data_IF_275730428154
#
_entry.id   IF_275730428154
#
_cell.length_a   1.000
_cell.length_b   1.000
_cell.length_c   1.000
_cell.angle_alpha   90.00
_cell.angle_beta   90.00
_cell.angle_gamma   90.00
#
_symmetry.space_group_name_H-M   'P 1'
#
loop_
_entity.id
_entity.type
_entity.pdbx_description
1 polymer ?
#
# COMPACT_ATOMS: atom_id res chain seq x y z
N UNK A 1 0.56 18.48 15.22
CA UNK A 1 1.61 18.01 16.50
C UNK A 1 2.38 16.58 15.99
N UNK A 2 3.73 16.32 15.04
CA UNK A 2 4.12 15.08 14.60
C UNK A 2 4.85 14.55 15.85
N UNK A 3 4.71 13.18 16.53
CA UNK A 3 3.96 12.91 17.39
C UNK A 3 5.68 11.72 17.58
N UNK A 4 6.55 11.84 17.18
CA UNK A 4 7.87 11.39 17.35
C UNK A 4 8.96 11.96 16.39
N UNK A 5 10.78 11.58 16.74
CA UNK A 5 11.31 12.33 15.85
C UNK A 5 12.33 11.17 15.09
N UNK A 6 11.31 9.86 15.17
CA UNK A 6 12.23 8.59 14.31
C UNK A 6 11.99 9.27 12.87
N UNK A 7 11.02 9.77 12.17
CA UNK A 7 11.01 9.66 10.81
C UNK A 7 11.90 10.46 10.27
N UNK A 8 12.87 11.01 11.07
CA UNK A 8 13.85 12.11 10.60
C UNK A 8 15.23 11.20 10.58
N UNK A 9 14.88 10.00 11.16
CA UNK A 9 15.83 8.60 11.21
C UNK A 9 16.54 7.81 10.15
N UNK A 10 18.29 8.01 9.38
CA UNK A 10 18.28 7.25 8.28
C UNK A 10 17.83 6.23 7.91
N UNK A 11 17.14 5.43 8.65
CA UNK A 11 16.60 4.01 7.93
C UNK A 11 15.26 4.13 8.09
N UNK A 12 14.53 5.11 8.32
CA UNK A 12 12.85 5.60 7.98
C UNK A 12 12.80 6.55 7.57
N UNK A 13 13.89 7.38 7.29
CA UNK A 13 14.06 8.99 6.22
C UNK A 13 13.74 8.42 4.92
N UNK A 14 14.13 7.51 4.14
CA UNK A 14 13.39 6.88 2.53
C UNK A 14 12.46 6.26 2.62
N UNK A 15 12.05 6.13 3.85
CA UNK A 15 10.75 4.93 3.56
C UNK A 15 9.34 5.66 4.18
N UNK A 16 8.75 5.93 2.61
CA UNK A 16 7.02 6.02 2.40
C UNK A 16 6.51 7.20 2.00
N UNK A 17 6.85 8.69 3.04
CA UNK A 17 6.34 9.67 3.29
C UNK A 17 7.40 10.89 4.37
N UNK A 18 8.40 10.10 4.94
CA UNK A 18 8.96 10.83 6.07
C UNK A 18 9.60 12.00 5.42
N UNK A 19 10.82 11.45 4.89
CA UNK A 19 11.68 12.36 3.98
C UNK A 19 10.90 13.82 3.60
N UNK A 20 9.50 13.84 2.70
CA UNK A 20 8.55 14.63 2.42
C UNK A 20 8.29 15.16 3.18
N UNK A 21 7.95 15.01 4.71
CA UNK A 21 7.32 15.73 5.73
C UNK A 21 8.47 16.60 6.42
N UNK A 22 9.34 16.07 6.48
CA UNK A 22 11.04 16.53 7.13
C UNK A 22 11.34 17.63 6.21
N UNK A 23 11.44 17.61 4.81
CA UNK A 23 11.71 18.81 3.83
C UNK A 23 10.85 19.48 3.87
N UNK A 24 9.48 19.21 3.72
CA UNK A 24 8.38 20.30 3.49
C UNK A 24 8.45 21.08 4.97
N UNK A 25 8.32 20.78 6.34
CA UNK A 25 8.82 21.22 7.46
C UNK A 25 9.70 22.61 7.42
N UNK A 26 11.18 21.77 6.78
CA UNK A 26 11.97 22.66 6.90
C UNK A 26 11.69 23.84 5.92
N UNK A 27 11.29 23.39 4.95
CA UNK A 27 11.08 24.41 3.81
C UNK A 27 10.18 25.99 4.43
N UNK A 28 8.82 24.98 4.99
CA UNK A 28 7.91 26.27 5.52
C UNK A 28 8.45 27.06 6.72
N UNK A 29 9.77 26.44 7.45
CA UNK A 29 9.63 26.89 8.40
C UNK A 29 10.58 27.89 7.69
N UNK A 30 11.75 28.35 6.87
CA UNK A 30 12.72 28.96 5.94
C UNK A 30 11.83 30.33 5.23
N UNK A 31 10.64 30.76 5.22
CA UNK A 31 10.13 32.12 5.08
C UNK A 31 10.46 32.04 3.49
N UNK A 32 10.90 30.74 2.55
CA UNK A 32 10.91 31.25 1.23
C UNK A 32 9.35 31.65 0.71
N UNK A 33 8.87 32.48 0.35
CA UNK A 33 7.63 33.05 -0.13
C UNK A 33 7.17 32.73 -1.54
N UNK A 34 7.93 31.57 -2.74
CA UNK A 34 7.89 31.76 -4.00
C UNK A 34 6.88 29.97 -3.96
N UNK A 35 6.69 29.18 -2.84
CA UNK A 35 5.93 27.69 -3.55
C UNK A 35 4.63 27.89 -3.64
N UNK A 36 4.96 27.85 -5.06
CA UNK A 36 4.04 27.31 -5.94
C UNK A 36 3.72 26.06 -6.07
N UNK A 37 2.62 25.38 -5.76
CA UNK A 37 1.98 24.51 -5.19
C UNK A 37 2.15 23.45 -6.42
N UNK A 38 3.55 23.05 -6.51
CA UNK A 38 3.66 22.12 -7.51
C UNK A 38 3.45 20.56 -6.67
N UNK A 39 1.83 20.20 -7.17
CA UNK A 39 1.96 18.55 -7.15
C UNK A 39 2.95 17.99 -7.16
N UNK A 40 4.08 17.49 -6.20
CA UNK A 40 5.34 16.73 -6.51
C UNK A 40 4.65 15.64 -7.48
N UNK A 41 4.78 14.96 -8.18
CA UNK A 41 4.59 13.93 -9.29
C UNK A 41 4.66 12.83 -8.18
N UNK A 42 3.57 11.89 -7.76
CA UNK A 42 3.39 11.02 -6.75
C UNK A 42 4.66 9.59 -6.94
N UNK A 43 6.06 9.33 -6.29
CA UNK A 43 6.91 8.90 -6.71
C UNK A 43 6.45 7.38 -6.33
N UNK A 44 6.84 6.65 -8.02
CA UNK A 44 6.56 5.49 -8.17
C UNK A 44 6.97 4.60 -7.41
N UNK A 45 5.50 4.21 -6.22
CA UNK A 45 5.55 3.29 -5.39
C UNK A 45 5.57 1.70 -6.08
N UNK A 46 7.28 1.62 -5.39
CA UNK A 46 7.73 0.01 -5.70
C UNK A 46 6.74 -1.02 -5.08
N UNK A 47 5.87 -1.42 -5.59
CA UNK A 47 4.75 -2.45 -4.98
C UNK A 47 5.64 -3.48 -5.76
N UNK A 48 6.38 -3.97 -5.56
CA UNK A 48 7.05 -5.49 -6.09
C UNK A 48 6.56 -6.33 -4.60
N UNK A 49 5.68 -7.24 -5.20
CA UNK A 49 5.51 -8.16 -4.40
C UNK A 49 6.86 -9.45 -4.58
N UNK A 50 7.64 -9.53 -3.32
CA UNK A 50 8.50 -10.43 -3.22
C UNK A 50 8.01 -11.93 -2.99
N UNK A 51 7.74 -12.57 -3.61
CA UNK A 51 6.93 -14.06 -3.29
C UNK A 51 7.85 -14.90 -3.46
N UNK A 52 7.59 -15.88 -2.73
CA UNK A 52 8.42 -17.30 -3.11
C UNK A 52 7.78 -17.77 -4.30
N UNK A 53 8.42 -18.68 -5.63
CA UNK A 53 7.94 -19.43 -6.77
C UNK A 53 6.67 -20.43 -6.28
N UNK A 54 6.54 -20.77 -4.89
CA UNK A 54 5.55 -21.61 -4.33
C UNK A 54 4.42 -20.13 -4.32
N UNK A 55 4.68 -19.34 -3.58
CA UNK A 55 3.47 -18.41 -3.29
C UNK A 55 3.04 -17.55 -4.70
N UNK A 56 4.06 -17.45 -5.57
CA UNK A 56 3.45 -17.06 -6.56
C UNK A 56 2.79 -17.79 -7.20
N UNK A 57 2.87 -19.21 -7.24
CA UNK A 57 1.91 -19.95 -8.00
C UNK A 57 0.42 -20.31 -7.16
N UNK A 58 0.62 -20.35 -5.99
CA UNK A 58 -0.70 -21.01 -5.13
C UNK A 58 -1.46 -19.66 -4.65
N UNK A 59 -1.57 -18.36 -4.63
CA UNK A 59 -1.91 -17.81 -3.86
C UNK A 59 -2.88 -17.09 -5.29
N UNK A 60 -2.71 -17.04 -6.67
CA UNK A 60 -3.88 -16.64 -7.84
C UNK A 60 -5.13 -18.40 -7.76
N UNK A 61 -4.37 -19.55 -7.95
CA UNK A 61 -5.23 -20.48 -7.55
C UNK A 61 -6.41 -20.16 -6.75
N UNK A 62 -5.89 -20.08 -5.36
CA UNK A 62 -6.53 -20.16 -4.32
C UNK A 62 -7.87 -18.60 -4.45
N UNK A 63 -7.17 -17.60 -4.57
CA UNK A 63 -7.71 -16.45 -4.76
C UNK A 63 -9.09 -16.31 -6.10
N UNK A 64 -8.27 -16.52 -7.68
CA UNK A 64 -9.53 -16.20 -8.54
C UNK A 64 -10.32 -17.94 -8.67
N UNK A 65 -9.68 -18.79 -8.27
CA UNK A 65 -10.63 -20.13 -8.53
C UNK A 65 -11.50 -20.83 -7.51
N UNK A 66 -10.47 -21.18 -6.19
CA UNK A 66 -10.59 -21.85 -5.28
C UNK A 66 -12.34 -21.29 -4.68
N UNK A 67 -11.66 -19.72 -3.93
CA UNK A 67 -12.79 -18.83 -3.50
C UNK A 67 -13.92 -19.32 -3.82
N UNK A 68 -14.09 -19.06 -5.08
CA UNK A 68 -15.22 -18.54 -6.00
C UNK A 68 -15.75 -19.55 -6.32
N UNK A 69 -15.33 -20.91 -6.59
CA UNK A 69 -15.66 -22.20 -6.78
C UNK A 69 -16.14 -22.62 -5.72
N UNK A 70 -16.23 -22.66 -4.44
CA UNK A 70 -16.30 -22.78 -2.86
C UNK A 70 -17.70 -22.27 -2.74
N UNK A 71 -17.81 -20.61 -3.52
CA UNK A 71 -19.38 -20.33 -3.23
C UNK A 71 -20.06 -20.86 -4.05
N UNK A 72 -19.99 -20.61 -5.37
CA UNK A 72 -20.73 -21.69 -6.56
C UNK A 72 -21.38 -22.52 -6.42
N UNK A 73 -20.46 -23.85 -5.32
CA UNK A 73 -20.51 -25.00 -5.08
C UNK A 73 -22.09 -24.90 -3.92
N UNK A 74 -21.24 -24.11 -2.66
CA UNK A 74 -21.99 -24.15 -1.48
C UNK A 74 -23.72 -22.88 -1.70
N UNK A 75 -23.96 -22.08 -2.75
CA UNK A 75 -24.83 -21.96 -3.30
C UNK A 75 -25.78 -23.25 -4.16
N UNK A 76 -25.28 -23.95 -4.78
CA UNK A 76 -25.72 -24.79 -5.38
C UNK A 76 -25.93 -25.99 -4.23
N UNK A 77 -25.87 -26.40 -3.32
CA UNK A 77 -26.26 -27.51 -2.52
C UNK A 77 -27.26 -26.42 -1.75
N UNK A 78 -26.97 -25.32 -1.51
CA UNK A 78 -28.32 -24.19 -0.39
C UNK A 78 -29.54 -24.35 -1.46
N UNK A 79 -29.56 -24.25 -3.05
CA UNK A 79 -30.73 -24.26 -3.64
C UNK A 79 -31.23 -25.33 -3.67
N UNK A 80 -30.47 -26.36 -4.02
CA UNK A 80 -31.13 -27.78 -4.09
C UNK A 80 -31.91 -28.49 -2.92
N UNK A 81 -31.45 -27.89 -1.62
CA UNK A 81 -31.51 -28.38 -0.08
C UNK A 81 -33.10 -27.71 -0.22
N UNK A 82 -33.45 -26.57 -0.67
CA UNK A 82 -34.51 -25.63 -0.74
C UNK A 82 -35.49 -25.84 -1.70
N UNK A 83 -35.41 -26.90 -2.57
CA UNK A 83 -36.24 -27.28 -3.33
C UNK A 83 -36.97 -28.38 -3.20
#
# INVERSE_FOLDING_TARGET
MIGNSTFATNNLFNQQLNGDVFLNSVQWLSNQDEQTLSIRPKQAKDRRLNLSPFQATIVPILSLAVFPLLGLIAAGITWWRRR
#
